data_IF_732766982673
#
_entry.id   IF_732766982673
#
_cell.length_a   1.000
_cell.length_b   1.000
_cell.length_c   1.000
_cell.angle_alpha   90.00
_cell.angle_beta   90.00
_cell.angle_gamma   90.00
#
_symmetry.space_group_name_H-M   'P 1'
#
loop_
_entity.id
_entity.type
_entity.pdbx_description
1 polymer ?
#
# COMPACT_ATOMS: atom_id res chain seq x y z
N UNK A 1 -32.66 50.95 -58.52
CA UNK A 1 -31.67 52.02 -58.93
C UNK A 1 -31.11 51.90 -59.56
N UNK A 2 -30.94 52.17 -60.74
CA UNK A 2 -29.74 51.97 -61.84
C UNK A 2 -29.09 53.22 -62.20
N UNK A 3 -27.48 53.26 -62.12
CA UNK A 3 -27.01 54.38 -62.47
C UNK A 3 -25.55 53.45 -63.06
N UNK A 4 -25.80 53.27 -64.63
CA UNK A 4 -25.77 53.53 -65.99
C UNK A 4 -23.90 54.32 -66.09
N UNK A 5 -22.95 53.43 -66.55
CA UNK A 5 -21.82 53.64 -67.51
C UNK A 5 -21.70 55.10 -67.68
N UNK A 6 -20.55 55.42 -68.34
CA UNK A 6 -19.51 56.07 -69.52
C UNK A 6 -18.46 55.95 -69.05
N UNK A 7 -17.60 55.32 -69.41
CA UNK A 7 -17.25 55.38 -71.33
C UNK A 7 -16.13 56.28 -71.32
N UNK A 8 -14.67 55.76 -72.33
CA UNK A 8 -14.13 57.14 -72.52
C UNK A 8 -12.43 56.97 -72.03
N UNK A 9 -11.29 56.99 -72.28
CA UNK A 9 -10.98 56.21 -73.78
C UNK A 9 -9.17 56.39 -73.60
N UNK A 10 -8.44 55.27 -73.97
CA UNK A 10 -7.15 55.39 -74.79
C UNK A 10 -6.41 54.05 -75.19
N UNK A 11 -6.65 54.04 -76.91
CA UNK A 11 -5.51 53.34 -76.96
C UNK A 11 -4.69 54.19 -77.48
N UNK A 12 -3.44 53.20 -76.90
CA UNK A 12 -2.31 53.42 -77.36
C UNK A 12 -1.17 51.84 -78.01
N UNK A 13 -1.52 51.34 -79.24
CA UNK A 13 -0.89 50.93 -80.00
C UNK A 13 0.53 50.11 -79.56
N UNK A 14 -0.04 48.55 -80.07
CA UNK A 14 1.07 47.66 -79.83
C UNK A 14 2.61 47.60 -80.31
N UNK A 15 3.02 47.32 -79.92
CA UNK A 15 4.66 46.83 -80.35
C UNK A 15 5.95 47.05 -80.28
N UNK A 16 6.91 46.79 -79.50
CA UNK A 16 8.19 46.09 -79.72
C UNK A 16 8.40 45.03 -78.80
N UNK A 17 8.62 44.13 -78.96
CA UNK A 17 8.56 42.51 -78.19
C UNK A 17 10.51 42.36 -78.43
N UNK A 18 11.21 42.04 -77.33
CA UNK A 18 12.09 41.13 -77.07
C UNK A 18 12.73 41.28 -75.80
N UNK A 19 12.96 41.06 -74.88
CA UNK A 19 13.66 39.48 -74.39
C UNK A 19 12.77 38.44 -73.52
N UNK A 20 12.81 37.71 -73.13
CA UNK A 20 12.58 36.67 -72.87
C UNK A 20 11.98 36.48 -71.39
N UNK A 21 10.45 36.09 -71.64
CA UNK A 21 9.38 34.92 -71.23
C UNK A 21 8.40 35.19 -71.79
N UNK A 22 7.54 34.25 -71.78
CA UNK A 22 6.06 33.23 -73.01
C UNK A 22 5.68 34.29 -71.62
N UNK A 23 3.99 34.85 -71.38
CA UNK A 23 3.28 35.13 -70.98
C UNK A 23 2.86 33.60 -70.15
N UNK A 24 2.74 32.94 -70.67
CA UNK A 24 1.85 31.38 -70.26
C UNK A 24 3.07 31.50 -69.14
N UNK A 25 4.89 31.59 -68.76
CA UNK A 25 5.58 31.20 -68.37
C UNK A 25 5.44 31.95 -66.77
N UNK A 26 4.71 33.50 -66.90
CA UNK A 26 4.35 34.63 -66.01
C UNK A 26 3.36 33.71 -65.08
N UNK A 27 2.14 33.67 -65.84
CA UNK A 27 0.95 32.97 -65.56
C UNK A 27 1.14 31.57 -64.75
N UNK A 28 2.11 30.54 -65.29
CA UNK A 28 2.46 29.63 -64.35
C UNK A 28 2.95 29.73 -62.77
N UNK A 29 4.07 30.42 -63.15
CA UNK A 29 4.47 31.37 -61.72
C UNK A 29 3.95 31.82 -60.80
N UNK A 30 2.69 32.69 -61.38
CA UNK A 30 1.99 32.89 -60.29
C UNK A 30 0.64 32.11 -59.79
N UNK A 31 0.33 31.34 -60.55
CA UNK A 31 -0.23 30.19 -60.25
C UNK A 31 0.28 29.65 -58.74
N UNK A 32 1.76 29.22 -59.01
CA UNK A 32 2.70 28.27 -58.51
C UNK A 32 3.00 28.66 -57.10
N UNK A 33 2.70 30.10 -57.11
CA UNK A 33 3.20 31.25 -55.78
C UNK A 33 1.70 31.50 -54.91
N UNK A 34 0.89 31.38 -55.76
CA UNK A 34 -0.26 30.96 -55.18
C UNK A 34 -1.07 30.04 -54.46
N UNK A 35 -0.33 28.95 -55.29
CA UNK A 35 -0.52 27.60 -54.39
C UNK A 35 0.18 27.10 -53.36
N UNK A 36 1.23 28.48 -53.45
CA UNK A 36 2.18 28.00 -52.18
C UNK A 36 1.83 29.07 -51.15
N UNK A 37 1.09 30.15 -51.37
CA UNK A 37 1.01 31.08 -50.51
C UNK A 37 -0.40 30.15 -50.08
N UNK A 38 -1.23 30.13 -50.38
CA UNK A 38 -2.48 29.06 -50.31
C UNK A 38 -2.20 27.50 -49.16
N UNK A 39 -1.25 27.12 -49.62
CA UNK A 39 -0.71 25.54 -48.91
C UNK A 39 0.02 26.50 -47.76
N UNK A 40 0.71 27.75 -47.40
CA UNK A 40 1.28 28.24 -45.89
C UNK A 40 0.69 28.20 -44.78
N UNK A 41 -0.43 29.08 -45.58
CA UNK A 41 -2.23 29.84 -45.23
C UNK A 41 -2.73 28.55 -44.33
N UNK A 42 -3.12 27.23 -44.97
CA UNK A 42 -3.44 26.01 -44.86
C UNK A 42 -3.07 25.62 -43.56
N UNK A 43 -1.85 25.67 -43.85
CA UNK A 43 -0.82 24.83 -42.89
C UNK A 43 -0.92 26.05 -41.86
N UNK A 44 -1.07 27.05 -41.72
CA UNK A 44 -1.26 27.75 -40.41
C UNK A 44 -2.33 27.76 -39.81
N UNK A 45 -3.57 27.80 -40.58
CA UNK A 45 -4.75 27.49 -40.14
C UNK A 45 -4.76 26.35 -39.42
N UNK A 46 -4.06 24.73 -39.98
CA UNK A 46 -4.47 23.90 -39.80
C UNK A 46 -3.57 23.81 -38.29
N UNK A 47 -2.20 25.05 -38.10
CA UNK A 47 -1.51 24.41 -36.85
C UNK A 47 -2.48 25.33 -35.95
N UNK A 48 -3.05 26.47 -36.13
CA UNK A 48 -3.80 26.91 -35.07
C UNK A 48 -5.10 26.22 -34.36
N UNK A 49 -5.87 25.38 -35.66
CA UNK A 49 -6.75 24.69 -34.70
C UNK A 49 -6.20 23.79 -34.50
N UNK A 50 -5.36 22.71 -35.13
CA UNK A 50 -4.25 21.97 -34.18
C UNK A 50 -3.94 21.90 -32.95
N UNK A 51 -3.36 23.15 -32.37
CA UNK A 51 -3.28 23.63 -30.86
C UNK A 51 -4.85 23.53 -30.37
N UNK A 52 -5.59 23.68 -30.78
CA UNK A 52 -7.07 24.25 -30.57
C UNK A 52 -7.29 22.53 -29.83
N UNK A 53 -7.36 21.58 -30.47
CA UNK A 53 -8.00 20.18 -30.87
C UNK A 53 -6.85 19.74 -29.40
N UNK A 54 -5.46 19.37 -29.98
CA UNK A 54 -4.74 18.88 -29.11
C UNK A 54 -4.76 19.21 -27.08
N UNK A 55 -5.01 21.04 -26.97
CA UNK A 55 -5.58 21.39 -25.89
C UNK A 55 -6.93 20.31 -24.78
N UNK A 56 -7.83 20.68 -26.22
CA UNK A 56 -9.05 19.54 -25.34
C UNK A 56 -8.40 18.31 -25.56
N UNK A 57 -7.97 17.34 -26.04
CA UNK A 57 -7.54 16.01 -26.14
C UNK A 57 -6.76 16.34 -24.58
N UNK A 58 -5.98 16.96 -24.14
CA UNK A 58 -5.02 16.83 -22.87
C UNK A 58 -6.17 17.40 -21.84
N UNK A 59 -7.05 17.57 -22.22
CA UNK A 59 -8.30 18.38 -21.03
C UNK A 59 -8.93 17.30 -20.53
N UNK A 60 -9.31 16.54 -21.73
CA UNK A 60 -9.80 15.06 -21.55
C UNK A 60 -9.26 14.05 -20.68
N UNK A 61 -7.82 13.54 -21.19
CA UNK A 61 -7.24 13.07 -21.25
C UNK A 61 -6.84 12.94 -19.52
N UNK A 62 -6.75 14.56 -19.06
CA UNK A 62 -6.51 14.55 -17.38
C UNK A 62 -7.67 14.40 -17.08
N UNK A 63 -8.71 14.50 -17.62
CA UNK A 63 -10.24 14.14 -16.80
C UNK A 63 -10.52 13.07 -16.64
N UNK A 64 -9.95 12.72 -17.93
CA UNK A 64 -10.26 10.78 -17.83
C UNK A 64 -8.71 10.15 -16.75
N UNK A 65 -7.89 10.65 -16.83
CA UNK A 65 -7.24 10.13 -15.64
C UNK A 65 -7.40 10.61 -14.37
N UNK A 66 -7.64 11.78 -14.18
CA UNK A 66 -8.51 12.18 -12.40
C UNK A 66 -9.56 11.29 -12.58
N UNK A 67 -10.31 10.90 -13.31
CA UNK A 67 -11.93 9.84 -13.29
C UNK A 67 -11.54 8.59 -12.91
N UNK A 68 -10.59 7.83 -13.60
CA UNK A 68 -9.89 6.84 -13.67
C UNK A 68 -9.45 6.69 -11.91
N UNK A 69 -8.50 7.44 -12.11
CA UNK A 69 -7.94 7.47 -10.11
C UNK A 69 -9.12 7.65 -8.88
N UNK A 70 -9.93 8.56 -9.22
CA UNK A 70 -11.08 8.57 -8.12
C UNK A 70 -11.72 7.45 -8.34
N UNK A 71 -12.01 6.71 -9.31
CA UNK A 71 -12.61 5.09 -9.47
C UNK A 71 -11.67 4.34 -9.10
N UNK A 72 -10.75 4.13 -9.03
CA UNK A 72 -9.69 3.22 -8.51
C UNK A 72 -9.29 3.21 -7.31
N UNK A 73 -9.13 4.34 -6.56
CA UNK A 73 -8.83 4.75 -5.17
C UNK A 73 -10.40 4.45 -4.12
N UNK A 74 -11.45 4.80 -5.04
CA UNK A 74 -13.06 4.19 -4.82
C UNK A 74 -13.09 2.77 -4.65
N UNK A 75 -12.89 1.77 -5.54
CA UNK A 75 -12.50 0.61 -5.50
C UNK A 75 -11.53 -0.28 -4.64
N UNK A 76 -10.19 0.86 -4.51
CA UNK A 76 -9.64 0.07 -3.14
C UNK A 76 -9.87 0.16 -2.32
N UNK A 77 -10.27 1.40 -1.97
CA UNK A 77 -10.79 1.36 -0.73
C UNK A 77 -11.91 0.44 -0.35
N UNK A 78 -13.13 0.58 -1.33
CA UNK A 78 -13.71 -0.56 -1.01
C UNK A 78 -13.38 -2.00 -0.83
N UNK A 79 -12.40 -2.49 -1.63
CA UNK A 79 -11.60 -3.72 -1.88
C UNK A 79 -11.02 -3.77 -0.27
N UNK A 80 -10.52 -3.14 0.10
CA UNK A 80 -9.36 -2.98 1.49
C UNK A 80 -10.32 -2.68 2.77
N UNK A 81 -11.92 -2.17 2.81
CA UNK A 81 -13.02 -2.36 3.49
C UNK A 81 -13.23 -3.60 4.00
N UNK A 82 -13.76 -4.33 2.43
CA UNK A 82 -14.32 -5.40 2.90
C UNK A 82 -13.33 -6.78 2.71
N UNK A 83 -12.00 -6.75 2.92
CA UNK A 83 -11.21 -7.35 2.80
C UNK A 83 -10.63 -7.27 4.93
N UNK A 84 -10.78 -5.84 5.02
CA UNK A 84 -10.57 -5.59 6.52
C UNK A 84 -12.05 -6.40 7.49
N UNK A 85 -13.21 -6.31 6.93
CA UNK A 85 -14.29 -6.99 7.08
C UNK A 85 -14.22 -8.26 7.48
N UNK A 86 -13.98 -9.14 5.91
CA UNK A 86 -13.45 -10.39 5.90
C UNK A 86 -12.78 -11.09 6.92
N UNK A 87 -11.37 -10.03 7.00
CA UNK A 87 -10.41 -10.58 8.24
C UNK A 87 -10.80 -10.39 9.16
N UNK A 88 -11.71 -9.28 9.86
CA UNK A 88 -12.27 -9.36 11.38
C UNK A 88 -13.50 -10.56 11.50
N UNK A 89 -13.96 -10.78 10.58
CA UNK A 89 -15.32 -11.79 10.82
C UNK A 89 -14.34 -13.13 10.73
N UNK A 90 -13.04 -13.79 9.82
CA UNK A 90 -12.13 -14.49 10.10
C UNK A 90 -11.83 -14.81 11.36
N UNK A 91 -10.45 -13.49 11.67
CA UNK A 91 -10.63 -13.45 13.04
C UNK A 91 -11.13 -13.80 14.07
N UNK A 92 -12.62 -13.54 13.99
CA UNK A 92 -13.27 -13.42 15.15
C UNK A 92 -14.01 -15.24 14.76
N UNK A 93 -14.03 -15.32 13.96
CA UNK A 93 -14.72 -16.71 13.52
C UNK A 93 -13.47 -18.30 14.09
N UNK A 94 -11.79 -17.48 13.97
CA UNK A 94 -11.06 -18.24 13.23
C UNK A 94 -10.46 -18.52 14.93
N UNK A 95 -10.67 -17.40 16.37
CA UNK A 95 -9.68 -17.05 17.86
C UNK A 95 -9.35 -18.69 17.42
N UNK A 96 -10.16 -20.02 17.91
CA UNK A 96 -9.90 -21.33 18.55
C UNK A 96 -8.88 -21.95 17.50
N UNK A 97 -9.09 -21.66 15.87
CA UNK A 97 -8.06 -22.36 15.11
C UNK A 97 -6.64 -21.31 14.96
N UNK A 98 -6.41 -20.16 15.27
CA UNK A 98 -5.26 -19.41 15.79
C UNK A 98 -4.28 -19.97 16.42
N UNK A 99 -4.90 -20.16 18.00
CA UNK A 99 -4.18 -20.62 18.62
C UNK A 99 -3.77 -22.40 18.51
N UNK A 100 -4.37 -22.86 17.36
CA UNK A 100 -3.79 -24.17 17.16
C UNK A 100 -2.77 -23.94 16.05
N UNK A 101 -3.03 -22.82 14.91
CA UNK A 101 -1.62 -22.71 14.13
C UNK A 101 -0.85 -21.84 14.94
N UNK A 102 -0.84 -21.19 16.20
CA UNK A 102 0.35 -21.09 17.07
C UNK A 102 0.80 -22.20 17.83
N UNK A 103 0.56 -22.93 17.82
CA UNK A 103 0.83 -24.79 18.23
C UNK A 103 1.66 -24.67 17.48
N UNK A 104 1.18 -24.80 16.25
CA UNK A 104 1.50 -25.52 15.11
C UNK A 104 2.71 -24.86 14.70
N UNK A 105 2.71 -23.71 14.40
CA UNK A 105 3.85 -22.59 13.76
C UNK A 105 4.83 -22.76 15.02
N UNK A 106 4.63 -23.06 16.42
CA UNK A 106 5.61 -23.04 17.19
C UNK A 106 6.44 -24.88 16.84
N UNK A 107 5.48 -25.87 16.49
CA UNK A 107 5.71 -27.17 16.09
C UNK A 107 7.04 -26.79 15.08
N UNK A 108 6.95 -25.88 13.74
CA UNK A 108 7.39 -25.66 12.80
C UNK A 108 8.74 -25.25 12.75
N UNK A 109 8.76 -23.71 14.00
CA UNK A 109 9.94 -23.22 14.34
C UNK A 109 10.79 -24.21 15.08
N UNK A 110 10.36 -24.75 16.36
CA UNK A 110 11.19 -25.67 17.48
C UNK A 110 11.82 -26.76 16.57
N UNK A 111 10.98 -27.26 15.53
CA UNK A 111 11.74 -28.09 14.13
C UNK A 111 12.32 -27.28 13.46
N UNK A 112 12.55 -26.17 13.23
CA UNK A 112 13.49 -26.07 12.32
C UNK A 112 14.44 -25.65 13.40
N UNK A 113 14.48 -24.93 14.04
CA UNK A 113 15.75 -24.26 15.35
C UNK A 113 16.03 -25.46 15.43
N UNK A 114 15.32 -26.76 15.76
CA UNK A 114 16.27 -28.11 16.30
C UNK A 114 17.30 -28.57 15.13
N UNK A 115 16.80 -28.33 13.90
CA UNK A 115 17.53 -28.70 12.66
C UNK A 115 18.59 -27.65 12.30
N UNK A 116 19.02 -26.82 12.81
CA UNK A 116 19.92 -26.16 12.86
C UNK A 116 20.69 -25.94 14.18
N UNK A 117 20.45 -26.89 15.02
CA UNK A 117 21.26 -27.48 16.27
C UNK A 117 21.22 -26.52 17.61
N UNK A 118 19.87 -25.84 17.56
CA UNK A 118 19.49 -24.88 18.83
C UNK A 118 18.59 -26.21 19.70
N UNK A 119 19.35 -26.55 21.05
CA UNK A 119 18.50 -27.31 22.07
C UNK A 119 17.30 -26.67 22.33
N UNK A 120 16.32 -27.89 22.62
CA UNK A 120 15.01 -27.08 23.17
C UNK A 120 14.87 -27.08 24.66
N UNK A 121 14.18 -26.53 25.05
CA UNK A 121 14.04 -26.16 26.76
C UNK A 121 14.09 -27.73 27.45
N UNK A 122 13.38 -28.33 26.75
CA UNK A 122 13.14 -29.90 27.47
C UNK A 122 14.79 -30.88 27.36
N UNK A 123 14.88 -30.93 26.70
CA UNK A 123 16.71 -31.53 26.19
C UNK A 123 17.78 -30.41 27.54
N UNK A 124 17.72 -28.96 27.76
CA UNK A 124 18.22 -28.68 28.69
C UNK A 124 17.51 -29.26 30.47
N UNK A 125 16.65 -29.17 30.42
CA UNK A 125 16.01 -29.58 31.72
C UNK A 125 16.32 -31.18 32.08
N UNK A 126 16.42 -32.50 31.00
CA UNK A 126 16.21 -33.20 31.16
C UNK A 126 17.87 -33.57 31.13
N UNK A 127 19.03 -33.02 30.98
CA UNK A 127 20.41 -32.75 31.39
C UNK A 127 20.84 -32.25 32.34
N UNK A 128 19.73 -31.07 33.18
CA UNK A 128 19.73 -30.48 34.53
C UNK A 128 19.72 -31.55 35.39
N UNK A 129 18.40 -32.51 35.04
CA UNK A 129 18.06 -33.91 36.04
C UNK A 129 19.58 -34.91 35.98
N UNK A 130 19.79 -35.12 34.63
CA UNK A 130 20.97 -35.75 34.85
C UNK A 130 22.52 -35.31 35.57
N UNK A 131 22.54 -34.33 35.48
CA UNK A 131 23.37 -33.39 36.23
C UNK A 131 23.41 -33.46 37.20
N UNK A 132 22.14 -33.09 38.16
CA UNK A 132 22.08 -33.34 39.71
C UNK A 132 22.15 -35.09 40.20
N UNK A 133 21.60 -35.85 39.07
CA UNK A 133 21.59 -37.17 39.18
C UNK A 133 23.00 -37.65 40.51
N UNK A 134 23.99 -36.99 38.90
CA UNK A 134 25.61 -37.25 38.67
C UNK A 134 26.02 -36.67 40.01
N UNK A 135 26.00 -35.30 39.86
CA UNK A 135 26.42 -34.70 41.23
C UNK A 135 25.78 -35.63 42.60
N UNK A 136 24.61 -35.92 42.68
CA UNK A 136 24.56 -36.87 43.95
C UNK A 136 24.96 -38.17 44.09
N UNK A 137 25.26 -38.83 43.08
CA UNK A 137 26.50 -39.63 42.66
C UNK A 137 27.92 -39.69 43.48
N UNK A 138 28.38 -37.97 42.81
CA UNK A 138 29.45 -38.47 42.83
C UNK A 138 29.71 -37.63 44.22
N UNK A 139 28.77 -36.67 45.18
CA UNK A 139 28.75 -36.47 46.62
C UNK A 139 28.73 -37.90 47.41
N UNK A 140 28.05 -38.79 46.95
CA UNK A 140 28.43 -39.93 47.64
C UNK A 140 29.73 -40.81 47.41
N UNK A 141 30.01 -40.49 46.13
CA UNK A 141 31.83 -41.10 46.26
C UNK A 141 32.79 -40.41 46.52
N UNK A 142 32.70 -39.15 46.44
CA UNK A 142 33.32 -37.76 47.07
C UNK A 142 33.73 -37.95 48.35
N UNK A 143 33.55 -38.68 49.17
CA UNK A 143 33.45 -38.70 50.63
C UNK A 143 33.78 -37.89 50.93
N UNK A 144 33.16 -36.00 50.79
CA UNK A 144 33.06 -35.33 51.98
C UNK A 144 32.05 -35.54 53.22
N UNK A 145 32.60 -36.55 53.91
CA UNK A 145 31.62 -36.62 55.20
C UNK A 145 31.44 -35.10 55.83
N UNK A 146 30.20 -34.45 55.80
CA UNK A 146 29.67 -33.72 56.44
C UNK A 146 28.47 -34.44 57.27
N UNK A 147 28.88 -35.23 58.04
CA UNK A 147 27.72 -35.82 59.01
C UNK A 147 26.89 -34.73 59.43
N UNK A 148 25.82 -34.25 59.02
CA UNK A 148 24.85 -33.20 59.24
C UNK A 148 23.72 -34.39 60.15
N UNK A 149 24.15 -35.05 61.12
CA UNK A 149 22.96 -34.66 62.60
C UNK A 149 21.60 -35.28 62.50
N UNK A 150 21.37 -36.27 62.71
CA UNK A 150 20.07 -36.96 63.14
C UNK A 150 19.26 -35.82 63.90
N UNK A 151 18.33 -35.09 64.02
CA UNK A 151 17.59 -34.95 65.10
C UNK A 151 16.37 -35.74 65.38
N UNK A 152 16.84 -36.27 66.35
CA UNK A 152 15.64 -36.84 66.97
C UNK A 152 14.47 -36.52 67.59
N UNK A 153 13.02 -37.60 67.13
CA UNK A 153 11.81 -37.37 67.69
C UNK A 153 11.92 -36.42 69.10
N UNK A 154 10.92 -35.11 69.18
CA UNK A 154 10.64 -34.63 69.82
C UNK A 154 9.01 -33.88 70.02
N UNK A 155 8.07 -34.52 70.80
CA UNK A 155 6.55 -34.57 71.40
C UNK A 155 5.72 -33.42 70.62
N UNK A 156 4.56 -33.79 70.67
CA UNK A 156 3.94 -33.03 70.55
C UNK A 156 2.95 -32.28 71.10
N UNK A 157 1.53 -31.28 70.94
CA UNK A 157 1.75 -30.22 70.81
C UNK A 157 1.37 -28.82 71.82
N UNK A 158 1.75 -27.93 72.50
CA UNK A 158 1.31 -27.21 72.82
C UNK A 158 1.09 -25.57 72.52
N UNK A 159 -0.35 -24.96 72.69
CA UNK A 159 -1.03 -23.86 72.00
C UNK A 159 -0.35 -22.86 72.50
N UNK A 160 -0.79 -21.50 71.61
CA UNK A 160 -1.02 -19.88 72.01
C UNK A 160 -1.80 -19.28 71.05
N UNK A 161 -2.89 -19.18 70.87
CA UNK A 161 -3.43 -17.84 70.65
C UNK A 161 -3.09 -16.99 69.91
N UNK A 162 -3.98 -16.16 68.74
CA UNK A 162 -4.44 -15.29 68.81
C UNK A 162 -5.64 -15.06 67.70
N UNK A 163 -6.79 -13.95 67.27
CA UNK A 163 -7.55 -14.18 66.33
C UNK A 163 -7.03 -13.69 65.38
N UNK A 164 -7.67 -13.33 64.31
CA UNK A 164 -8.14 -12.80 63.00
C UNK A 164 -9.32 -12.65 62.31
N UNK A 165 -9.78 -11.18 62.58
CA UNK A 165 -11.59 -11.26 62.28
C UNK A 165 -11.77 -11.56 60.61
N UNK A 166 -12.75 -12.02 60.09
CA UNK A 166 -13.61 -11.78 58.34
C UNK A 166 -14.09 -10.68 58.52
N UNK A 167 -13.11 -10.19 56.99
CA UNK A 167 -13.76 -8.85 56.52
C UNK A 167 -14.81 -9.50 55.64
N UNK A 168 -16.11 -8.84 55.63
CA UNK A 168 -16.69 -8.89 54.74
C UNK A 168 -16.90 -7.30 54.30
N UNK A 169 -16.29 -6.74 52.88
CA UNK A 169 -17.69 -6.13 52.46
C UNK A 169 -17.50 -5.80 50.96
N UNK A 170 -19.17 -5.86 50.52
CA UNK A 170 -19.71 -5.80 49.02
C UNK A 170 -18.86 -4.92 47.69
N UNK A 171 -19.09 -5.83 46.62
CA UNK A 171 -18.85 -4.45 45.49
C UNK A 171 -20.47 -4.01 45.32
N UNK A 172 -20.32 -2.87 45.75
CA UNK A 172 -21.96 -2.24 45.11
C UNK A 172 -21.63 -1.65 43.48
N UNK A 173 -22.97 -1.68 42.93
CA UNK A 173 -23.90 -1.72 41.74
C UNK A 173 -23.80 -0.10 41.17
N UNK A 174 -23.73 0.10 40.14
CA UNK A 174 -24.29 1.11 39.08
C UNK A 174 -23.60 2.49 38.95
N UNK A 175 -24.00 2.95 37.72
CA UNK A 175 -24.51 3.04 36.82
C UNK A 175 -23.24 3.93 35.27
N UNK A 176 -23.77 3.55 33.78
CA UNK A 176 -24.39 3.55 33.04
C UNK A 176 -24.55 5.45 33.12
N UNK A 177 -23.84 6.19 31.85
CA UNK A 177 -24.77 7.32 31.17
C UNK A 177 -23.69 7.43 30.02
N UNK A 178 -24.94 7.41 28.78
CA UNK A 178 -24.86 7.47 27.68
C UNK A 178 -24.85 9.48 27.48
N UNK A 179 -24.24 9.54 26.31
CA UNK A 179 -24.48 10.83 25.53
C UNK A 179 -23.15 11.91 24.41
N UNK A 180 -22.99 12.21 23.58
CA UNK A 180 -23.35 12.14 22.38
C UNK A 180 -23.79 13.81 22.80
N UNK A 181 -23.17 14.25 22.54
CA UNK A 181 -23.43 15.91 21.33
C UNK A 181 -22.54 16.24 20.79
#
# INVERSE_FOLDING_TARGET
MVKKVSKSGSSRTAASRAAGTSPLTGAIKDSAQQIWLAGLGAFAKAQEEGGKAFETLVKEGLSIQRKTQAVAEERISEATSRVSTMANEIQSKAAGSWDKLESLFEERVAKALGKLGVPSARDVESLMDRIDALNAQVLKLGGVDTAASKPARKAAPRKTTAAKAPAKRAPAKKAAAKKAA
#
